data_IF_511597659506
#
_entry.id   IF_511597659506
#
_cell.length_a   1.000
_cell.length_b   1.000
_cell.length_c   1.000
_cell.angle_alpha   90.00
_cell.angle_beta   90.00
_cell.angle_gamma   90.00
#
_symmetry.space_group_name_H-M   'P 1'
#
loop_
_entity.id
_entity.type
_entity.pdbx_description
1 polymer ?
#
# COMPACT_ATOMS: atom_id res chain seq x y z
N UNK A 1 -8.79 14.26 -22.11
CA UNK A 1 -7.95 14.01 -21.04
C UNK A 1 -7.30 12.72 -21.37
N UNK A 2 -6.37 12.51 -21.94
CA UNK A 2 -5.25 11.27 -21.79
C UNK A 2 -5.82 10.48 -20.96
N UNK A 3 -6.52 9.00 -21.35
CA UNK A 3 -6.87 8.48 -20.64
C UNK A 3 -5.46 7.40 -20.22
N UNK A 4 -4.42 7.73 -19.81
CA UNK A 4 -3.37 6.50 -19.26
C UNK A 4 -4.27 5.05 -18.63
N UNK A 5 -3.80 4.01 -19.31
CA UNK A 5 -3.93 2.64 -18.61
C UNK A 5 -3.77 2.66 -17.55
N UNK A 6 -4.08 1.64 -16.42
CA UNK A 6 -3.91 1.34 -14.92
C UNK A 6 -2.42 0.89 -15.13
N UNK A 7 -1.96 -0.46 -15.94
CA UNK A 7 -0.66 -0.90 -15.92
C UNK A 7 0.64 0.19 -16.56
N UNK A 8 -0.10 1.60 -17.48
CA UNK A 8 1.32 2.40 -17.83
C UNK A 8 1.51 2.89 -16.36
N UNK A 9 0.72 3.23 -15.40
CA UNK A 9 0.41 4.36 -14.46
C UNK A 9 0.96 3.45 -13.60
N UNK A 10 1.23 2.64 -12.79
CA UNK A 10 1.68 1.89 -11.98
C UNK A 10 3.37 1.68 -12.26
N UNK A 11 3.68 1.31 -14.04
CA UNK A 11 5.11 1.30 -14.30
C UNK A 11 5.72 2.59 -14.40
N UNK A 12 5.17 3.83 -14.38
CA UNK A 12 5.69 5.42 -14.91
C UNK A 12 5.64 5.67 -13.31
N UNK A 13 4.70 5.27 -12.14
CA UNK A 13 5.46 5.45 -10.71
C UNK A 13 6.79 4.28 -10.24
N UNK A 14 6.18 3.04 -10.63
CA UNK A 14 7.50 2.19 -10.25
C UNK A 14 9.30 3.25 -10.80
N UNK A 15 8.91 3.22 -11.98
CA UNK A 15 10.47 3.88 -13.00
C UNK A 15 10.57 5.47 -11.76
N UNK A 16 9.60 5.70 -11.80
CA UNK A 16 9.49 7.11 -11.11
C UNK A 16 10.56 7.20 -9.57
N UNK A 17 10.41 6.13 -9.02
CA UNK A 17 10.40 5.63 -8.08
C UNK A 17 12.13 5.35 -7.75
N UNK A 18 12.63 4.67 -8.77
CA UNK A 18 14.10 4.28 -9.43
C UNK A 18 14.71 5.22 -9.83
N UNK A 19 14.19 5.96 -10.67
CA UNK A 19 15.25 6.87 -11.37
C UNK A 19 14.61 8.57 -11.24
N UNK A 20 13.84 8.48 -10.49
CA UNK A 20 13.17 9.99 -9.79
C UNK A 20 12.04 10.43 -10.64
N UNK A 21 11.13 11.41 -10.78
CA UNK A 21 9.72 11.55 -11.58
C UNK A 21 10.38 12.76 -12.17
N UNK A 22 11.51 13.17 -12.53
CA UNK A 22 11.72 13.97 -13.64
C UNK A 22 12.55 13.66 -14.58
N UNK A 23 13.05 12.18 -14.62
CA UNK A 23 13.64 11.51 -15.58
C UNK A 23 12.60 10.41 -16.22
N UNK A 24 11.86 9.77 -14.90
CA UNK A 24 10.92 8.95 -15.55
C UNK A 24 9.52 9.79 -16.69
N UNK A 25 9.27 11.27 -16.20
CA UNK A 25 8.33 12.06 -17.02
C UNK A 25 9.21 12.19 -18.45
N UNK A 26 10.50 12.21 -18.18
CA UNK A 26 11.24 12.49 -20.11
C UNK A 26 11.18 11.13 -20.55
N UNK A 27 11.85 10.66 -19.82
CA UNK A 27 11.19 9.10 -20.27
C UNK A 27 10.22 8.42 -21.34
N UNK A 28 8.73 8.84 -20.53
CA UNK A 28 7.78 8.12 -20.57
C UNK A 28 6.94 9.37 -21.95
N UNK A 29 8.09 10.10 -22.05
CA UNK A 29 6.92 11.72 -22.82
C UNK A 29 6.30 12.09 -21.91
N UNK A 30 5.67 11.70 -20.48
CA UNK A 30 4.16 12.68 -20.05
C UNK A 30 5.01 13.82 -19.22
N UNK A 31 4.04 14.38 -18.67
CA UNK A 31 4.36 15.63 -17.71
C UNK A 31 4.79 15.50 -16.59
N UNK A 32 5.98 16.14 -16.04
CA UNK A 32 6.22 15.83 -14.49
C UNK A 32 5.31 15.81 -13.42
N UNK A 33 3.93 16.57 -13.77
CA UNK A 33 3.33 17.21 -12.79
C UNK A 33 2.19 16.06 -13.36
N UNK A 34 2.20 15.07 -14.02
CA UNK A 34 1.17 13.77 -13.96
C UNK A 34 1.88 12.45 -13.45
N UNK A 35 2.95 12.67 -13.20
CA UNK A 35 3.74 11.84 -12.45
C UNK A 35 3.70 12.03 -10.52
N UNK A 36 3.61 13.66 -10.29
CA UNK A 36 3.85 13.96 -9.13
C UNK A 36 2.25 13.64 -8.38
N UNK A 37 1.61 14.02 -9.63
CA UNK A 37 -0.42 13.54 -9.02
C UNK A 37 -0.43 12.11 -9.28
N UNK A 38 0.21 11.54 -10.01
CA UNK A 38 -0.18 9.96 -9.61
C UNK A 38 0.73 9.68 -8.40
N UNK A 39 1.84 9.68 -7.88
CA UNK A 39 2.35 9.38 -6.41
C UNK A 39 1.87 10.40 -5.26
N UNK A 40 1.07 11.21 -5.52
CA UNK A 40 0.17 11.70 -4.69
C UNK A 40 -1.02 10.77 -4.04
N UNK A 41 -1.45 10.17 -5.70
CA UNK A 41 -2.86 9.82 -5.30
C UNK A 41 -2.29 8.04 -4.95
N UNK A 42 -1.27 7.50 -4.74
CA UNK A 42 -1.07 6.56 -4.15
C UNK A 42 -0.80 6.44 -2.99
N UNK A 43 0.06 7.90 -2.53
CA UNK A 43 0.07 7.92 -0.84
C UNK A 43 -1.52 8.38 -0.38
N UNK A 44 -2.40 8.87 -1.01
CA UNK A 44 -3.62 8.69 -0.41
C UNK A 44 -4.05 7.78 -0.55
N UNK A 45 -4.14 6.84 -1.29
CA UNK A 45 -5.02 5.34 -1.51
C UNK A 45 -4.24 4.49 -0.19
N UNK A 46 -3.59 4.74 -0.13
CA UNK A 46 -2.77 4.02 1.11
C UNK A 46 -2.30 4.11 2.00
N UNK A 47 -2.82 5.58 2.65
CA UNK A 47 -3.68 6.19 3.67
C UNK A 47 -4.99 5.98 4.08
N UNK A 48 -6.02 5.20 2.67
CA UNK A 48 -6.88 5.13 2.58
C UNK A 48 -7.29 4.03 3.20
N UNK A 49 -6.79 2.71 2.44
CA UNK A 49 -6.54 1.21 2.57
C UNK A 49 -5.95 1.18 4.47
N UNK A 50 -4.93 2.21 5.00
CA UNK A 50 -4.54 1.93 6.21
C UNK A 50 -5.67 2.47 6.97
N UNK A 51 -6.48 3.33 6.71
CA UNK A 51 -7.84 3.67 7.07
C UNK A 51 -9.29 3.07 7.22
N UNK A 52 -9.24 2.23 6.25
CA UNK A 52 -10.16 1.08 6.49
C UNK A 52 -9.91 -0.05 7.12
N UNK A 53 -8.60 -0.29 8.06
CA UNK A 53 -8.85 -0.84 8.91
C UNK A 53 -8.81 0.36 9.88
N UNK A 54 -10.20 0.46 10.96
CA UNK A 54 -10.36 1.07 11.83
C UNK A 54 -8.74 1.03 12.69
N UNK A 55 -8.33 1.94 12.98
CA UNK A 55 -7.15 1.87 13.93
C UNK A 55 -7.25 1.56 15.37
N UNK A 56 -7.75 -0.04 14.92
CA UNK A 56 -7.48 -1.03 16.50
C UNK A 56 -6.87 -0.29 17.44
N UNK A 57 -7.28 0.04 18.69
CA UNK A 57 -6.39 0.35 19.72
C UNK A 57 -5.76 -0.73 19.97
N UNK A 58 -4.14 -0.80 20.56
CA UNK A 58 -2.94 -1.53 21.36
C UNK A 58 -3.97 -2.84 22.11
N UNK A 59 -5.17 -2.37 22.78
CA UNK A 59 -5.86 -3.42 24.09
C UNK A 59 -6.45 -4.01 22.80
N UNK A 60 -7.38 -3.99 21.20
CA UNK A 60 -8.08 -5.03 21.39
C UNK A 60 -6.76 -5.66 20.17
N UNK A 61 -6.07 -5.29 19.75
CA UNK A 61 -4.83 -6.00 19.23
C UNK A 61 -4.04 -6.85 20.08
N UNK A 62 -4.29 -6.71 21.51
CA UNK A 62 -3.67 -7.69 22.67
C UNK A 62 -4.94 -8.44 22.73
N UNK A 63 -5.72 -8.28 23.13
CA UNK A 63 -6.95 -9.15 22.84
C UNK A 63 -7.08 -10.13 22.24
N UNK A 64 -6.68 -9.27 20.70
CA UNK A 64 -6.59 -10.39 19.65
C UNK A 64 -5.53 -11.57 19.14
N UNK A 65 -4.35 -11.19 20.16
CA UNK A 65 -3.09 -11.67 20.04
C UNK A 65 -3.36 -12.83 21.41
N UNK A 66 -3.72 -12.32 22.65
CA UNK A 66 -4.42 -13.55 23.34
C UNK A 66 -5.07 -14.92 23.27
N UNK A 67 -5.98 -14.39 22.36
CA UNK A 67 -7.16 -15.35 21.85
C UNK A 67 -6.28 -15.80 20.85
N UNK A 68 -5.71 -15.43 19.87
CA UNK A 68 -5.43 -16.72 18.97
C UNK A 68 -3.82 -17.60 19.87
N UNK A 69 -3.47 -16.58 20.79
CA UNK A 69 -2.58 -17.71 21.36
C UNK A 69 -2.58 -19.03 22.51
N UNK A 70 -4.25 -18.39 22.82
CA UNK A 70 -5.10 -19.72 23.28
C UNK A 70 -5.55 -20.73 22.35
N UNK A 71 -6.00 -20.13 21.13
CA UNK A 71 -6.30 -21.46 20.10
C UNK A 71 -5.58 -22.06 19.42
N UNK A 72 -4.24 -21.42 19.56
CA UNK A 72 -3.04 -22.48 19.22
C UNK A 72 -2.39 -23.05 20.92
N UNK A 73 -2.58 -22.62 21.11
CA UNK A 73 -1.77 -23.65 22.59
C UNK A 73 -3.35 -24.66 22.88
N UNK A 74 -4.14 -24.26 22.94
CA UNK A 74 -5.54 -25.42 22.88
C UNK A 74 -5.22 -26.79 21.59
N UNK A 75 -4.54 -26.07 20.19
CA UNK A 75 -4.83 -26.94 19.02
C UNK A 75 -3.31 -27.83 19.57
N UNK A 76 -2.14 -27.41 20.13
CA UNK A 76 -0.88 -27.64 20.27
C UNK A 76 -1.38 -28.99 21.02
N UNK A 77 -1.92 -28.90 22.45
CA UNK A 77 -2.11 -29.98 23.02
C UNK A 77 -3.19 -30.94 22.77
N UNK A 78 -4.25 -30.69 21.71
CA UNK A 78 -4.78 -31.71 20.84
C UNK A 78 -3.95 -32.64 20.04
N UNK A 79 -2.91 -32.61 19.75
CA UNK A 79 -1.92 -32.75 18.70
C UNK A 79 -0.64 -33.47 19.53
N UNK A 80 -0.82 -33.20 19.98
CA UNK A 80 0.51 -33.79 21.51
C UNK A 80 -0.11 -35.46 22.18
#
# INVERSE_FOLDING_TARGET
MQRYSKEFREEAISLSDEIGPKKAAQQLGINYATIIDWRKKRKTKEKKEKSTEEPKTVEELQKEIAELKKANDILKDALG
#
